data_IF_894366515307
#
_entry.id   IF_894366515307
#
_cell.length_a   1.000
_cell.length_b   1.000
_cell.length_c   1.000
_cell.angle_alpha   90.00
_cell.angle_beta   90.00
_cell.angle_gamma   90.00
#
_symmetry.space_group_name_H-M   'P 1'
#
loop_
_entity.id
_entity.type
_entity.pdbx_description
1 polymer ?
#
# COMPACT_ATOMS: atom_id res chain seq x y z
N UNK A 1 27.57 16.68 7.31
CA UNK A 1 27.11 16.72 5.80
C UNK A 1 25.57 16.72 5.86
N UNK A 2 24.95 15.66 6.56
CA UNK A 2 23.69 15.82 7.39
C UNK A 2 22.66 17.10 7.91
N UNK A 3 23.05 17.64 8.78
CA UNK A 3 23.41 19.20 9.30
C UNK A 3 23.29 20.07 8.54
N UNK A 4 23.93 20.40 7.14
CA UNK A 4 23.89 21.33 6.14
C UNK A 4 22.45 21.61 5.14
N UNK A 5 21.83 20.05 5.13
CA UNK A 5 20.79 19.69 4.21
C UNK A 5 19.77 19.79 5.15
N UNK A 6 19.77 19.96 6.09
CA UNK A 6 18.51 19.26 7.04
C UNK A 6 17.19 20.16 6.98
N UNK A 7 16.92 21.58 6.75
CA UNK A 7 16.72 22.68 6.12
C UNK A 7 15.83 22.48 4.61
N UNK A 8 16.16 21.46 3.91
CA UNK A 8 15.82 21.17 2.93
C UNK A 8 14.43 19.84 2.94
N UNK A 9 13.46 20.24 2.14
CA UNK A 9 12.37 19.82 1.96
C UNK A 9 11.86 19.31 0.60
N UNK A 10 11.81 18.00 0.38
CA UNK A 10 11.18 17.34 -0.76
C UNK A 10 9.86 17.92 -1.06
N UNK A 11 9.47 18.34 -2.51
CA UNK A 11 8.44 19.25 -2.57
C UNK A 11 7.67 18.70 -4.02
N UNK A 12 6.51 18.51 -4.39
CA UNK A 12 6.12 18.02 -5.96
C UNK A 12 6.41 19.51 -6.70
N UNK A 13 6.91 19.52 -7.54
CA UNK A 13 6.71 20.52 -8.91
C UNK A 13 5.64 19.71 -10.01
N UNK A 14 5.30 18.92 -9.62
CA UNK A 14 4.24 18.58 -10.62
C UNK A 14 4.76 17.23 -11.62
N UNK A 15 3.53 16.90 -12.89
CA UNK A 15 2.57 17.45 -13.32
C UNK A 15 1.24 17.55 -12.49
N UNK A 16 0.45 18.78 -12.04
CA UNK A 16 -0.60 18.35 -10.82
C UNK A 16 -1.91 17.28 -10.96
N UNK A 17 -1.63 16.60 -11.72
CA UNK A 17 -2.65 15.14 -12.16
C UNK A 17 -0.79 13.83 -12.91
N UNK A 18 -0.83 13.72 -11.68
CA UNK A 18 0.03 12.79 -12.12
C UNK A 18 -0.79 11.25 -12.45
N UNK A 19 -0.15 10.93 -13.84
CA UNK A 19 -0.89 9.72 -14.18
C UNK A 19 -0.01 8.32 -13.88
N UNK A 20 -0.68 7.52 -13.45
CA UNK A 20 0.10 5.80 -13.26
C UNK A 20 -0.84 5.01 -12.80
N UNK A 21 -0.10 3.86 -13.00
CA UNK A 21 -0.97 2.36 -12.57
C UNK A 21 -1.22 2.30 -11.59
N UNK A 22 -3.02 2.68 -11.20
CA UNK A 22 -3.37 2.28 -9.87
C UNK A 22 -3.53 0.31 -9.86
N UNK A 23 -3.40 0.15 -9.07
CA UNK A 23 -3.63 -1.75 -8.91
C UNK A 23 -4.93 -1.69 -7.50
N UNK A 24 -4.61 -0.92 -6.72
CA UNK A 24 -5.70 -1.62 -5.68
C UNK A 24 -6.37 -0.50 -4.93
N UNK A 25 -7.46 -0.57 -4.80
CA UNK A 25 -8.47 0.25 -4.59
C UNK A 25 -9.54 -0.20 -2.82
N UNK A 26 -9.24 0.56 -1.76
CA UNK A 26 -9.69 0.08 -0.72
C UNK A 26 -10.91 1.26 0.04
N UNK A 27 -12.13 1.37 -0.03
CA UNK A 27 -13.32 2.37 -0.02
C UNK A 27 -13.38 2.04 1.77
N UNK A 28 -13.21 3.27 2.66
CA UNK A 28 -14.03 2.96 4.09
C UNK A 28 -15.45 2.75 3.71
N UNK A 29 -16.34 1.85 4.29
CA UNK A 29 -17.40 1.07 4.34
C UNK A 29 -18.48 2.35 5.37
N UNK A 30 -17.78 2.63 6.33
CA UNK A 30 -18.38 3.55 7.22
C UNK A 30 -18.77 5.04 6.63
N UNK A 31 -17.56 5.88 5.82
CA UNK A 31 -17.03 6.74 5.68
C UNK A 31 -16.76 6.98 3.94
N UNK A 32 -17.27 6.69 2.45
CA UNK A 32 -17.21 6.61 1.54
C UNK A 32 -16.14 7.84 0.92
N UNK A 33 -16.14 9.23 1.49
CA UNK A 33 -14.93 9.75 1.11
C UNK A 33 -13.84 9.46 1.31
N UNK A 34 -13.64 8.62 2.48
CA UNK A 34 -12.25 8.57 2.57
C UNK A 34 -12.01 6.98 1.94
N UNK A 35 -10.82 6.77 1.49
CA UNK A 35 -10.11 5.51 0.70
C UNK A 35 -8.77 5.58 0.28
N UNK A 36 -8.52 4.60 -0.08
CA UNK A 36 -7.00 4.38 -0.18
C UNK A 36 -6.74 3.50 -1.60
N UNK A 37 -5.66 4.69 -1.99
CA UNK A 37 -5.25 4.02 -3.55
C UNK A 37 -3.89 3.13 -3.48
N UNK A 38 -3.32 2.26 -3.90
CA UNK A 38 -2.02 1.29 -4.01
C UNK A 38 -1.53 1.53 -5.30
N UNK A 39 -0.38 1.71 -5.32
CA UNK A 39 0.15 2.18 -7.15
C UNK A 39 1.16 1.06 -7.00
N UNK A 40 1.15 0.45 -8.40
CA UNK A 40 2.29 -0.15 -8.85
C UNK A 40 3.70 0.26 -8.69
N UNK A 41 3.82 1.39 -8.60
CA UNK A 41 5.21 1.83 -8.58
C UNK A 41 5.46 3.27 -7.96
N UNK A 42 4.95 3.13 -6.64
CA UNK A 42 4.72 4.87 -5.86
C UNK A 42 3.58 4.75 -4.21
N UNK A 43 3.33 3.47 -4.06
CA UNK A 43 3.50 3.35 -2.71
C UNK A 43 2.11 3.85 -2.34
N UNK A 44 1.47 3.56 -1.15
CA UNK A 44 -0.39 3.82 -0.75
C UNK A 44 -0.62 5.28 -0.27
N UNK A 45 -1.83 5.56 -1.35
CA UNK A 45 -2.26 7.25 -0.95
C UNK A 45 -3.73 6.86 -0.61
N UNK A 46 -4.18 7.94 0.51
CA UNK A 46 -4.79 8.33 1.35
C UNK A 46 -5.65 9.14 1.31
N UNK A 47 -7.00 9.26 0.71
CA UNK A 47 -8.27 10.73 0.73
C UNK A 47 -9.09 10.47 1.82
N UNK A 48 -9.51 11.72 1.79
CA UNK A 48 -10.49 12.06 3.09
C UNK A 48 -11.96 12.94 2.68
N UNK A 49 -11.31 13.44 1.43
CA UNK A 49 -12.36 14.57 0.96
C UNK A 49 -12.58 13.81 -1.04
N UNK A 50 -12.75 12.34 -0.99
CA UNK A 50 -13.36 12.04 -2.14
C UNK A 50 -12.79 12.35 -3.18
N UNK A 51 -11.26 12.36 -3.00
CA UNK A 51 -10.24 11.99 -3.97
C UNK A 51 -9.64 13.53 -4.41
N UNK A 52 -9.94 14.86 -4.51
CA UNK A 52 -10.06 15.82 -4.32
C UNK A 52 -8.33 16.27 -4.25
N UNK A 53 -7.92 15.88 -2.95
CA UNK A 53 -6.50 15.62 -2.48
C UNK A 53 -6.09 14.45 -1.55
N UNK A 54 -4.77 14.01 -1.92
CA UNK A 54 -3.96 12.31 -1.33
C UNK A 54 -3.12 13.38 -0.57
N UNK A 55 -2.98 12.16 0.42
CA UNK A 55 -1.58 11.87 0.99
C UNK A 55 -0.88 10.88 1.08
N UNK A 56 0.06 10.94 0.87
CA UNK A 56 0.94 9.75 0.69
C UNK A 56 1.35 8.54 2.52
N UNK A 57 0.39 7.61 2.55
CA UNK A 57 1.10 6.96 3.71
C UNK A 57 1.97 6.11 3.93
N UNK A 58 2.71 5.99 3.05
CA UNK A 58 3.71 4.72 2.95
C UNK A 58 4.86 4.98 2.78
N UNK A 59 5.28 6.21 2.25
CA UNK A 59 6.53 6.57 1.96
C UNK A 59 8.20 6.53 2.79
N UNK A 60 7.64 5.95 4.00
CA UNK A 60 8.31 5.71 5.02
C UNK A 60 8.88 4.22 5.06
N UNK A 61 8.07 3.14 4.04
CA UNK A 61 8.30 1.88 4.52
C UNK A 61 9.22 0.95 2.96
N UNK A 62 9.26 0.05 3.35
CA UNK A 62 10.58 -0.80 2.93
C UNK A 62 10.44 -0.62 0.98
N UNK A 63 9.18 -0.66 0.82
CA UNK A 63 8.48 -1.33 -0.45
C UNK A 63 7.59 -0.07 -1.16
N UNK A 64 8.22 0.41 -2.13
CA UNK A 64 7.33 1.26 -3.33
C UNK A 64 6.78 0.76 -4.46
N UNK A 65 6.37 -0.68 -4.34
CA UNK A 65 5.18 -1.39 -5.24
C UNK A 65 4.17 -1.82 -4.55
N UNK A 66 3.27 -1.52 -4.70
CA UNK A 66 2.00 -2.28 -4.04
C UNK A 66 1.31 -2.82 -5.11
N UNK A 67 0.74 -4.79 -5.00
CA UNK A 67 0.21 -5.69 -4.98
C UNK A 67 -1.44 -5.39 -4.68
N UNK A 68 -1.68 -4.71 -3.77
CA UNK A 68 -2.84 -5.23 -2.52
C UNK A 68 -2.73 -4.20 -1.65
N UNK A 69 -4.07 -3.06 -1.45
CA UNK A 69 -4.86 -2.98 -0.43
C UNK A 69 -5.78 -2.94 0.41
N UNK A 70 -6.07 -3.62 1.40
CA UNK A 70 -7.52 -3.83 1.99
C UNK A 70 -8.03 -2.99 3.68
N UNK A 71 -9.00 -2.84 3.80
CA UNK A 71 -9.88 -2.87 4.92
C UNK A 71 -10.23 -3.48 5.98
N UNK A 72 -9.31 -3.58 7.10
CA UNK A 72 -10.51 -4.28 8.11
C UNK A 72 -12.31 -4.17 7.94
N UNK A 73 -13.63 -5.14 7.51
CA UNK A 73 -14.35 -4.73 7.78
C UNK A 73 -14.76 -4.31 8.72
N UNK A 74 -14.81 -5.09 9.76
CA UNK A 74 -15.07 -4.73 11.57
C UNK A 74 -14.68 -3.29 11.90
N UNK A 75 -13.11 -2.75 11.09
CA UNK A 75 -12.36 -1.56 12.01
C UNK A 75 -11.82 -0.95 10.41
N UNK A 76 -12.27 -0.17 9.76
CA UNK A 76 -12.00 0.88 8.55
C UNK A 76 -10.24 1.33 9.32
N UNK A 77 -10.20 1.79 10.17
CA UNK A 77 -8.91 2.38 10.78
C UNK A 77 -7.91 1.30 10.58
N UNK A 78 -8.09 0.01 10.41
CA UNK A 78 -6.99 -1.18 10.11
C UNK A 78 -6.88 -1.38 8.88
N UNK A 79 -5.72 -1.00 7.71
CA UNK A 79 -4.78 -0.84 6.70
C UNK A 79 -4.28 -2.13 6.90
N UNK A 80 -4.29 -3.36 5.84
CA UNK A 80 -3.75 -4.19 5.19
C UNK A 80 -2.95 -3.74 3.74
N UNK A 81 -1.83 -3.82 3.76
CA UNK A 81 -1.17 -3.86 1.91
C UNK A 81 -0.25 -5.30 2.58
N UNK A 82 0.01 -5.30 0.96
CA UNK A 82 0.32 -6.44 0.21
C UNK A 82 1.65 -5.67 -0.84
N UNK A 83 2.84 -5.82 -0.33
CA UNK A 83 3.91 -4.99 -1.05
C UNK A 83 4.03 -6.24 -2.68
N UNK A 84 4.54 -5.45 -3.29
CA UNK A 84 5.41 -5.86 -4.57
C UNK A 84 3.57 -6.18 -5.57
N UNK A 85 3.47 -5.62 -6.77
CA UNK A 85 2.60 -5.23 -7.83
C UNK A 85 2.38 -6.55 -8.93
N UNK A 86 1.17 -7.22 -8.16
CA UNK A 86 1.06 -8.55 -8.69
C UNK A 86 0.44 -8.48 -10.39
N UNK A 87 1.05 -7.61 -10.98
CA UNK A 87 0.45 -7.22 -12.21
C UNK A 87 1.38 -7.78 -13.17
N UNK A 88 2.04 -9.29 -13.62
CA UNK A 88 3.17 -9.71 -13.95
C UNK A 88 3.72 -9.20 -15.48
N UNK A 89 4.28 -8.11 -15.67
CA UNK A 89 4.28 -7.53 -16.70
C UNK A 89 6.13 -7.01 -16.70
N UNK A 90 6.65 -6.56 -18.27
CA UNK A 90 7.95 -6.48 -18.68
C UNK A 90 8.95 -5.71 -17.16
N UNK A 91 7.72 -5.07 -16.41
CA UNK A 91 8.29 -3.85 -15.35
C UNK A 91 7.02 -3.92 -14.71
N UNK A 92 7.85 -4.72 -13.43
CA UNK A 92 7.31 -4.73 -12.28
C UNK A 92 8.26 -4.67 -11.05
N UNK A 93 7.58 -4.01 -9.90
CA UNK A 93 8.29 -3.92 -8.67
C UNK A 93 8.16 -4.73 -7.78
N UNK A 94 8.90 -5.50 -7.12
CA UNK A 94 8.77 -6.49 -5.86
C UNK A 94 8.65 -6.03 -4.59
N UNK A 95 8.21 -6.75 -4.00
CA UNK A 95 7.84 -5.85 -2.30
C UNK A 95 8.53 -7.10 -1.49
N UNK A 96 8.53 -6.44 0.05
CA UNK A 96 9.19 -7.60 1.06
C UNK A 96 7.89 -7.78 1.91
N UNK A 97 6.94 -8.07 1.61
CA UNK A 97 5.71 -9.20 1.82
C UNK A 97 4.27 -8.18 2.29
N UNK A 98 4.24 -8.21 3.67
CA UNK A 98 2.74 -7.76 4.14
C UNK A 98 2.56 -6.53 5.48
N UNK A 99 2.19 -5.31 5.45
CA UNK A 99 2.27 -4.22 6.44
C UNK A 99 0.89 -4.37 6.89
N UNK A 100 0.82 -4.05 8.09
CA UNK A 100 -0.45 -3.70 9.23
C UNK A 100 -0.46 -2.42 9.25
N UNK A 101 -1.43 -1.50 9.41
CA UNK A 101 -1.78 -0.05 9.88
C UNK A 101 -2.90 -0.57 10.77
N UNK A 102 -3.10 0.27 12.23
CA UNK A 102 -3.59 -0.23 13.34
C UNK A 102 -4.47 1.65 13.52
N UNK A 103 -3.58 2.52 12.63
CA UNK A 103 -4.34 4.28 12.73
C UNK A 103 -4.60 4.76 11.17
N UNK A 104 -4.80 3.76 10.75
CA UNK A 104 -5.24 4.53 9.24
C UNK A 104 -3.83 4.50 8.44
N UNK A 105 -2.89 4.39 8.53
CA UNK A 105 -1.61 4.27 7.64
C UNK A 105 -0.86 5.47 8.45
N UNK A 106 -1.07 5.86 9.61
CA UNK A 106 0.26 6.64 9.85
C UNK A 106 1.57 6.14 10.28
N UNK A 107 1.06 4.46 10.74
CA UNK A 107 2.32 3.61 11.20
C UNK A 107 2.18 2.34 10.59
N UNK A 108 2.91 1.68 10.19
CA UNK A 108 3.03 0.29 9.77
C UNK A 108 3.94 -0.44 10.42
N UNK A 109 3.30 -1.79 10.94
CA UNK A 109 4.15 -3.02 10.99
C UNK A 109 4.58 -3.82 9.52
N UNK A 110 5.65 -4.37 9.33
CA UNK A 110 5.84 -5.09 8.58
C UNK A 110 5.50 -6.54 9.08
N UNK A 111 4.93 -7.25 8.49
CA UNK A 111 4.53 -8.70 9.23
C UNK A 111 5.19 -9.82 8.77
N UNK A 112 5.91 -9.60 7.76
CA UNK A 112 7.14 -10.86 6.89
C UNK A 112 6.56 -11.29 5.70
N UNK A 113 6.21 -12.57 5.18
CA UNK A 113 6.50 -12.85 3.84
C UNK A 113 7.48 -11.78 3.15
N UNK A 114 8.95 -11.74 3.49
CA UNK A 114 9.80 -10.79 2.65
C UNK A 114 10.09 -12.05 1.58
N UNK A 115 10.03 -12.99 1.27
CA UNK A 115 10.41 -13.99 -0.14
C UNK A 115 9.41 -14.01 -0.82
N UNK A 116 8.14 -13.79 -0.67
CA UNK A 116 6.92 -13.74 -1.51
C UNK A 116 6.69 -12.76 -2.61
N UNK A 117 7.67 -11.92 -2.64
CA UNK A 117 8.09 -10.65 -3.78
C UNK A 117 6.82 -10.13 -4.29
N UNK A 118 5.76 -10.23 -4.42
CA UNK A 118 4.44 -10.55 -4.93
C UNK A 118 3.49 -10.58 -3.81
N UNK A 119 2.42 -9.76 -3.69
CA UNK A 119 1.15 -10.09 -2.94
C UNK A 119 0.08 -9.31 -3.76
N UNK A 120 -0.71 -10.72 -4.31
CA UNK A 120 -1.48 -10.19 -4.98
C UNK A 120 -3.20 -10.49 -4.38
N UNK A 121 -3.11 -10.65 -3.12
CA UNK A 121 -4.81 -10.28 -2.56
C UNK A 121 -4.47 -10.70 -0.94
N UNK A 122 -5.25 -9.92 -0.41
CA UNK A 122 -5.22 -9.99 0.97
C UNK A 122 -6.68 -9.78 1.13
N UNK A 123 -7.60 -10.66 1.99
CA UNK A 123 -8.80 -11.26 2.15
C UNK A 123 -8.84 -11.52 3.87
N UNK A 124 -9.81 -10.74 4.35
CA UNK A 124 -10.06 -10.72 6.09
C UNK A 124 -11.45 -11.05 6.09
N UNK A 125 -11.03 -12.34 7.02
CA UNK A 125 -12.76 -12.57 7.29
C UNK A 125 -13.58 -11.56 8.14
N UNK A 126 -14.66 -11.42 7.87
CA UNK A 126 -15.60 -10.57 8.13
C UNK A 126 -15.95 -10.99 9.72
N UNK A 127 -16.07 -12.51 9.71
CA UNK A 127 -16.12 -12.83 11.49
C UNK A 127 -15.60 -12.59 12.62
N UNK A 128 -14.23 -12.58 12.05
CA UNK A 128 -13.25 -12.45 12.91
C UNK A 128 -11.89 -11.96 12.50
N UNK A 129 -11.82 -10.55 12.84
CA UNK A 129 -10.50 -9.59 11.87
C UNK A 129 -9.26 -10.01 12.32
N UNK A 130 -9.18 -11.26 13.33
CA UNK A 130 -7.76 -11.76 13.67
C UNK A 130 -7.54 -12.95 12.26
N UNK A 131 -8.35 -13.12 11.47
CA UNK A 131 -8.07 -14.64 10.21
C UNK A 131 -8.38 -13.55 8.80
N UNK A 132 -6.92 -13.70 8.59
CA UNK A 132 -6.35 -13.37 7.22
C UNK A 132 -5.99 -14.37 6.39
N UNK A 133 -5.87 -13.79 5.14
CA UNK A 133 -5.71 -14.65 3.80
C UNK A 133 -4.91 -13.92 3.06
N UNK A 134 -3.67 -14.49 2.61
CA UNK A 134 -2.54 -13.74 2.01
C UNK A 134 -2.47 -14.53 0.38
N UNK A 135 -2.43 -14.16 -0.48
CA UNK A 135 -2.15 -14.87 -1.73
C UNK A 135 -0.87 -14.20 -1.99
N UNK A 136 0.06 -15.25 -1.73
CA UNK A 136 1.16 -14.67 -2.08
C UNK A 136 1.69 -15.45 -3.15
N UNK A 137 2.47 -15.02 -4.50
CA UNK A 137 2.51 -15.36 -5.45
C UNK A 137 4.02 -15.86 -5.52
N UNK A 138 4.95 -15.08 -5.14
CA UNK A 138 6.03 -15.86 -5.27
C UNK A 138 6.68 -14.68 -6.07
N UNK A 139 8.42 -14.87 -6.53
CA UNK A 139 9.11 -14.52 -7.32
C UNK A 139 8.44 -14.52 -8.50
N UNK A 140 8.69 -13.40 -9.57
CA UNK A 140 8.20 -13.58 -10.75
C UNK A 140 9.15 -14.08 -11.88
N UNK A 141 10.55 -14.16 -11.55
CA UNK A 141 11.45 -13.98 -12.27
C UNK A 141 12.12 -15.58 -11.42
N UNK A 142 11.77 -16.36 -10.80
CA UNK A 142 12.85 -17.47 -10.23
C UNK A 142 11.82 -18.67 -9.15
N UNK A 143 12.20 -19.49 -9.08
CA UNK A 143 11.42 -20.37 -8.06
C UNK A 143 10.86 -19.79 -6.65
N UNK A 144 9.85 -20.34 -6.16
CA UNK A 144 9.25 -19.41 -4.98
C UNK A 144 9.67 -20.01 -3.55
#
# INVERSE_FOLDING_TARGET
TADTLSGLQFRLIGPAAASGRVIAFAVNHKNKVEYYVGVASGGVWKTTNDGTTWTPVFDKEGSYSIGWVTLDPNDPSVVWVGAGESNSQRSVGYGDGVYRSDDGGKNWKNLGLKKSEHIGRIVIDPRDSKVVFVAAEGPLWGPG
#
